data_IF_435748042564
#
_entry.id   IF_435748042564
#
_cell.length_a   1.000
_cell.length_b   1.000
_cell.length_c   1.000
_cell.angle_alpha   90.00
_cell.angle_beta   90.00
_cell.angle_gamma   90.00
#
_symmetry.space_group_name_H-M   'P 1'
#
loop_
_entity.id
_entity.type
_entity.pdbx_description
1 polymer ?
#
# COMPACT_ATOMS: atom_id res chain seq x y z
N UNK A 1 19.52 52.40 -2.35
CA UNK A 1 20.07 51.85 -3.00
C UNK A 1 19.28 50.71 -1.76
N UNK A 2 19.44 50.92 -0.22
CA UNK A 2 18.90 49.97 0.60
C UNK A 2 17.68 49.12 0.83
N UNK A 3 16.65 50.14 0.28
CA UNK A 3 15.22 49.62 0.09
C UNK A 3 15.00 48.40 -0.71
N UNK A 4 15.60 48.59 -2.08
CA UNK A 4 15.70 47.29 -3.39
C UNK A 4 16.37 45.92 -2.81
N UNK A 5 17.41 46.17 -2.39
CA UNK A 5 18.24 45.30 -1.44
C UNK A 5 17.76 44.32 -0.49
N UNK A 6 16.73 45.34 0.48
CA UNK A 6 16.14 44.26 1.34
C UNK A 6 14.65 44.00 0.52
N UNK A 7 14.50 44.77 -0.53
CA UNK A 7 13.10 43.98 -1.10
C UNK A 7 13.37 42.63 -1.77
N UNK A 8 14.75 42.30 -2.12
CA UNK A 8 15.26 41.29 -2.65
C UNK A 8 15.54 40.24 -1.72
N UNK A 9 16.35 40.79 -0.64
CA UNK A 9 16.53 39.80 0.61
C UNK A 9 15.39 39.37 0.93
N UNK A 10 14.27 39.96 1.19
CA UNK A 10 12.92 39.27 1.74
C UNK A 10 12.47 38.31 0.88
N UNK A 11 12.60 38.43 -0.10
CA UNK A 11 11.87 37.89 -1.60
C UNK A 11 13.01 36.62 -1.55
N UNK A 12 14.28 36.72 -1.34
CA UNK A 12 15.19 35.24 -1.48
C UNK A 12 14.83 34.56 0.01
N UNK A 13 14.73 35.19 0.70
CA UNK A 13 14.14 34.12 2.36
C UNK A 13 13.05 33.77 2.06
N UNK A 14 11.68 34.19 1.40
CA UNK A 14 10.30 33.39 1.32
C UNK A 14 10.59 32.14 0.51
N UNK A 15 10.91 32.21 -0.45
CA UNK A 15 11.55 31.34 -1.64
C UNK A 15 12.59 29.73 -1.14
N UNK A 16 13.11 30.54 0.38
CA UNK A 16 13.81 29.09 0.60
C UNK A 16 13.09 28.61 1.85
N UNK A 17 12.24 29.51 2.42
CA UNK A 17 11.62 28.98 3.57
C UNK A 17 10.44 27.68 3.54
N UNK A 18 10.26 27.47 1.96
CA UNK A 18 9.38 26.35 1.19
C UNK A 18 9.95 25.09 1.91
N UNK A 19 10.53 24.30 2.62
CA UNK A 19 11.51 22.94 2.76
C UNK A 19 10.01 22.00 2.28
N UNK A 20 10.36 21.45 1.55
CA UNK A 20 9.65 19.97 0.91
C UNK A 20 9.61 19.07 2.67
N UNK A 21 9.06 18.51 3.02
CA UNK A 21 8.97 17.48 4.16
C UNK A 21 8.55 16.32 3.10
N UNK A 22 8.94 15.45 3.55
CA UNK A 22 9.29 14.35 2.45
C UNK A 22 9.06 12.68 3.50
N UNK A 23 7.87 11.89 3.39
CA UNK A 23 7.43 11.33 4.47
C UNK A 23 7.50 9.54 3.07
N UNK A 24 7.98 8.20 3.94
CA UNK A 24 8.37 7.22 3.24
C UNK A 24 6.83 5.94 4.09
N UNK A 25 6.49 5.77 3.44
CA UNK A 25 5.47 4.70 3.95
C UNK A 25 5.97 3.35 3.43
N UNK A 26 5.22 2.04 4.25
CA UNK A 26 5.30 0.55 4.13
C UNK A 26 4.06 0.48 4.36
N UNK A 27 3.45 -0.68 3.78
CA UNK A 27 2.33 -2.06 3.96
C UNK A 27 3.01 -2.72 3.12
N UNK A 28 2.59 -3.93 4.10
CA UNK A 28 2.48 -5.50 4.10
C UNK A 28 1.88 -6.42 4.75
N UNK A 29 1.30 -7.34 4.37
CA UNK A 29 0.55 -8.49 4.89
C UNK A 29 0.91 -9.75 4.52
N UNK A 30 0.24 -10.86 5.03
CA UNK A 30 0.17 -11.65 3.72
C UNK A 30 -0.87 -12.60 3.72
N UNK A 31 -0.72 -13.55 2.01
CA UNK A 31 -1.77 -13.93 1.69
C UNK A 31 -1.65 -15.33 2.04
N UNK A 32 -2.64 -16.14 2.39
CA UNK A 32 -3.34 -16.78 3.04
C UNK A 32 -4.24 -17.89 2.10
N UNK A 33 -4.52 -19.28 1.90
CA UNK A 33 -5.48 -20.05 1.49
C UNK A 33 -6.18 -20.42 2.91
N UNK A 34 -7.67 -19.84 2.78
CA UNK A 34 -8.29 -20.36 3.87
C UNK A 34 -9.14 -21.19 3.81
N UNK A 35 -8.75 -22.54 3.85
CA UNK A 35 -9.04 -23.78 3.31
C UNK A 35 -10.20 -24.02 4.07
N UNK A 36 -10.87 -23.63 5.38
CA UNK A 36 -11.77 -23.52 5.88
C UNK A 36 -12.77 -22.44 5.93
N UNK A 37 -12.43 -21.65 5.11
CA UNK A 37 -13.98 -21.04 4.67
C UNK A 37 -14.03 -19.91 6.27
N UNK A 38 -13.52 -20.07 7.09
CA UNK A 38 -13.81 -19.31 8.48
C UNK A 38 -12.96 -18.51 8.88
N UNK A 39 -12.94 -17.52 7.91
CA UNK A 39 -11.87 -16.13 7.72
C UNK A 39 -10.84 -15.61 9.16
N UNK A 40 -10.45 -16.84 9.89
CA UNK A 40 -9.46 -17.25 10.55
C UNK A 40 -8.06 -17.53 9.84
N UNK A 41 -7.30 -17.73 10.50
CA UNK A 41 -5.72 -18.23 10.30
C UNK A 41 -5.78 -19.53 11.37
N UNK A 42 -6.02 -20.73 10.71
CA UNK A 42 -6.17 -21.92 11.17
C UNK A 42 -4.62 -22.89 10.78
N UNK A 43 -4.11 -24.25 11.28
CA UNK A 43 -3.20 -25.09 11.09
C UNK A 43 -2.86 -25.39 9.45
N UNK A 44 -4.17 -25.31 9.14
CA UNK A 44 -4.53 -26.17 7.67
C UNK A 44 -4.49 -25.28 6.95
N UNK A 45 -4.34 -24.11 6.91
CA UNK A 45 -4.35 -22.97 6.10
C UNK A 45 -2.68 -23.03 5.55
N UNK A 46 -2.59 -22.74 4.08
CA UNK A 46 -1.51 -22.11 3.12
C UNK A 46 -0.68 -21.08 2.59
N UNK A 47 0.22 -21.04 3.16
CA UNK A 47 0.89 -19.91 2.37
C UNK A 47 0.67 -19.53 1.10
N UNK A 48 0.44 -18.83 0.95
CA UNK A 48 0.27 -18.48 -1.02
C UNK A 48 1.35 -17.96 -1.39
N UNK A 49 2.51 -18.11 -2.13
CA UNK A 49 3.35 -17.56 -3.02
C UNK A 49 3.12 -17.23 -4.12
N UNK A 50 3.79 -16.02 -4.78
CA UNK A 50 3.35 -15.69 -6.31
C UNK A 50 2.00 -14.98 -5.94
N UNK A 51 1.73 -14.85 -5.32
CA UNK A 51 -0.64 -14.77 -5.07
C UNK A 51 -0.17 -13.00 -5.63
N UNK A 52 -1.06 -12.49 -6.61
CA UNK A 52 -1.27 -11.33 -6.89
C UNK A 52 -2.23 -10.49 -5.49
N UNK A 53 -1.87 -9.39 -5.24
CA UNK A 53 -2.09 -8.04 -4.69
C UNK A 53 -2.38 -6.77 -5.23
N UNK A 54 -3.23 -6.42 -4.51
CA UNK A 54 -4.34 -5.39 -5.61
C UNK A 54 -3.96 -4.12 -4.35
N UNK A 55 -3.26 -3.08 -3.98
CA UNK A 55 -2.91 -2.22 -2.75
C UNK A 55 -3.52 -0.95 -3.57
N UNK A 56 -4.75 -0.09 -3.04
CA UNK A 56 -5.04 1.11 -3.06
C UNK A 56 -5.19 1.73 -1.44
N UNK A 57 -4.81 2.93 -2.10
CA UNK A 57 -4.31 4.17 -1.04
C UNK A 57 -5.07 5.27 -1.54
N UNK A 58 -5.62 6.04 -0.65
CA UNK A 58 -6.02 7.36 -0.66
C UNK A 58 -4.88 8.38 -0.37
N UNK A 59 -4.60 9.35 -0.66
CA UNK A 59 -3.37 10.29 0.04
C UNK A 59 -4.44 11.38 0.89
N UNK A 60 -3.66 12.34 1.42
CA UNK A 60 -4.21 13.48 2.56
C UNK A 60 -5.06 14.04 1.55
N UNK A 61 -4.76 14.45 0.46
CA UNK A 61 -4.85 15.51 -1.01
C UNK A 61 -6.61 14.44 -1.27
N UNK A 62 -7.21 13.58 -0.85
CA UNK A 62 -8.03 12.59 -1.68
C UNK A 62 -7.26 12.09 -2.89
N UNK A 63 -5.92 12.17 -3.53
CA UNK A 63 -5.77 11.21 -4.71
C UNK A 63 -5.68 9.77 -4.24
N UNK A 64 -6.34 8.98 -5.38
CA UNK A 64 -6.04 7.63 -5.23
C UNK A 64 -5.34 7.34 -6.38
N UNK A 65 -4.34 5.97 -5.09
CA UNK A 65 -2.69 5.61 -6.39
C UNK A 65 -3.36 4.22 -5.44
N UNK A 66 -3.29 3.37 -6.70
CA UNK A 66 -3.03 1.85 -7.21
C UNK A 66 -1.84 1.15 -7.41
N UNK A 67 -1.19 0.08 -6.03
CA UNK A 67 -0.12 -0.21 -6.47
C UNK A 67 -0.65 -2.02 -6.24
N UNK A 68 0.07 -2.49 -7.38
CA UNK A 68 -0.02 -4.30 -7.84
C UNK A 68 1.33 -4.65 -6.82
N UNK A 69 1.26 -5.76 -6.00
CA UNK A 69 2.22 -6.43 -5.40
C UNK A 69 1.90 -7.94 -5.57
N UNK A 70 3.34 -8.73 -5.18
CA UNK A 70 3.42 -10.22 -5.56
C UNK A 70 3.78 -10.78 -4.08
N UNK A 71 3.25 -11.55 -3.18
CA UNK A 71 3.58 -12.07 -2.45
C UNK A 71 5.06 -13.09 -2.51
N UNK A 72 5.89 -13.16 -1.94
CA UNK A 72 7.11 -13.97 -1.85
C UNK A 72 7.01 -15.44 -0.97
N UNK A 73 7.86 -16.18 -0.79
CA UNK A 73 7.79 -17.33 -0.45
C UNK A 73 7.52 -17.42 0.38
N UNK A 74 7.18 -16.50 1.73
CA UNK A 74 6.35 -16.47 2.98
C UNK A 74 4.98 -16.12 2.97
N UNK A 75 4.30 -15.75 1.71
CA UNK A 75 3.32 -15.27 1.62
C UNK A 75 3.03 -13.69 1.42
N UNK A 76 4.36 -12.95 1.94
CA UNK A 76 4.11 -11.46 2.17
C UNK A 76 4.70 -10.78 0.91
N UNK A 77 3.16 -9.95 0.81
CA UNK A 77 3.67 -9.22 -0.36
C UNK A 77 3.78 -7.48 0.40
N UNK A 78 4.97 -6.57 -0.09
CA UNK A 78 4.80 -5.17 0.56
C UNK A 78 4.91 -4.47 -0.43
N UNK A 79 4.19 -3.11 -0.11
CA UNK A 79 4.76 -2.15 -1.15
C UNK A 79 5.20 -0.96 -0.68
N UNK A 80 5.52 -0.04 -0.66
CA UNK A 80 6.81 1.05 0.08
C UNK A 80 6.61 1.93 -1.11
N UNK A 81 6.52 3.43 -0.33
CA UNK A 81 6.82 4.80 -1.36
C UNK A 81 7.05 5.88 -0.58
N UNK A 82 8.01 6.95 -1.36
CA UNK A 82 8.32 8.07 -0.66
C UNK A 82 7.50 9.01 -1.55
N UNK A 83 6.85 9.91 -0.36
CA UNK A 83 6.30 11.41 -1.14
C UNK A 83 6.19 12.14 -0.66
N UNK A 84 5.69 13.45 -0.56
CA UNK A 84 5.43 15.00 0.11
C UNK A 84 4.89 14.36 1.33
N UNK A 85 5.10 15.09 2.43
CA UNK A 85 4.47 14.83 3.95
C UNK A 85 3.09 15.19 3.27
N UNK A 86 2.67 16.04 2.95
CA UNK A 86 1.41 16.54 2.44
C UNK A 86 0.27 15.81 1.42
N UNK A 87 1.04 14.92 1.00
CA UNK A 87 0.37 13.64 0.18
C UNK A 87 0.70 12.10 0.91
N UNK A 88 0.59 11.86 2.06
CA UNK A 88 0.86 10.55 2.68
C UNK A 88 -0.12 9.89 2.77
N UNK A 89 -0.01 8.73 2.85
CA UNK A 89 -1.47 8.03 2.85
C UNK A 89 -1.81 8.17 4.11
N UNK A 90 -3.77 8.48 4.00
CA UNK A 90 -4.44 8.35 4.60
C UNK A 90 -5.14 7.36 5.03
N UNK A 91 -5.28 6.21 4.30
CA UNK A 91 -6.11 5.03 4.30
C UNK A 91 -5.39 4.34 3.12
N UNK A 92 -5.25 2.96 3.39
CA UNK A 92 -5.26 2.11 2.31
C UNK A 92 -5.83 0.68 2.67
N UNK A 93 -6.55 -0.16 1.30
CA UNK A 93 -7.16 -0.78 1.39
C UNK A 93 -5.99 -1.98 0.20
N UNK A 94 -6.42 -3.50 0.56
CA UNK A 94 -5.25 -4.43 0.48
C UNK A 94 -6.38 -5.71 0.02
N UNK A 95 -6.28 -6.04 -1.56
CA UNK A 95 -7.32 -7.42 -1.64
C UNK A 95 -6.09 -8.20 -2.62
N UNK A 96 -6.55 -9.46 -2.43
CA UNK A 96 -6.22 -10.53 -3.45
C UNK A 96 -6.69 -10.53 -4.97
N UNK A 97 -6.02 -10.29 -5.62
CA UNK A 97 -6.36 -10.34 -7.19
C UNK A 97 -6.78 -12.01 -7.68
N UNK A 98 -5.57 -12.49 -7.49
CA UNK A 98 -5.52 -13.97 -8.30
C UNK A 98 -4.54 -14.61 -7.27
N UNK A 99 -4.35 -15.73 -7.37
CA UNK A 99 -3.15 -16.74 -7.09
C UNK A 99 -3.44 -17.59 -7.90
N UNK A 100 -2.02 -18.52 -8.31
CA UNK A 100 -1.93 -19.39 -9.03
C UNK A 100 -1.62 -20.66 -8.47
N UNK A 101 -2.75 -20.88 -7.29
CA UNK A 101 -3.08 -22.45 -6.64
C UNK A 101 -4.60 -22.69 -7.04
N UNK A 102 -4.41 -24.01 -7.98
CA UNK A 102 -5.84 -24.37 -8.50
C UNK A 102 -7.01 -24.64 -7.29
N UNK A 103 -6.52 -24.84 -6.19
CA UNK A 103 -7.62 -25.32 -5.21
C UNK A 103 -7.81 -23.88 -4.06
N UNK A 104 -7.56 -22.43 -4.41
CA UNK A 104 -7.44 -21.36 -3.90
C UNK A 104 -7.48 -20.03 -4.86
N UNK A 105 -8.55 -19.90 -6.05
CA UNK A 105 -8.31 -19.20 -7.01
C UNK A 105 -9.55 -17.98 -6.71
N UNK A 106 -10.90 -18.22 -6.16
CA UNK A 106 -11.50 -17.73 -6.01
C UNK A 106 -11.98 -16.87 -4.60
N UNK A 107 -12.35 -15.78 -4.86
CA UNK A 107 -12.74 -14.89 -3.76
C UNK A 107 -14.26 -15.01 -3.11
N UNK A 108 -14.08 -16.45 -2.09
CA UNK A 108 -15.55 -16.46 -1.45
C UNK A 108 -16.65 -16.66 -1.94
N UNK A 109 -17.15 -17.34 -2.78
CA UNK A 109 -18.14 -17.68 -3.24
C UNK A 109 -18.84 -19.19 -3.11
N UNK A 110 -18.90 -19.63 -2.39
CA UNK A 110 -19.78 -20.47 -1.21
C UNK A 110 -19.58 -22.04 -1.83
N UNK A 111 -18.09 -22.36 -2.39
CA UNK A 111 -18.01 -23.23 -3.05
C UNK A 111 -16.71 -24.21 -2.98
N UNK A 112 -15.72 -23.20 -2.61
CA UNK A 112 -14.34 -23.81 -2.98
C UNK A 112 -13.41 -22.30 -2.13
N UNK A 113 -12.36 -23.06 -1.45
CA UNK A 113 -11.73 -22.22 -0.11
C UNK A 113 -11.25 -20.73 -0.96
N UNK A 114 -11.74 -19.57 -0.07
CA UNK A 114 -11.52 -18.68 0.01
C UNK A 114 -9.99 -17.88 -0.41
N UNK A 115 -9.37 -16.97 -0.87
CA UNK A 115 -8.24 -16.32 -0.39
C UNK A 115 -8.10 -14.91 0.13
N UNK A 116 -7.41 -15.22 1.49
CA UNK A 116 -7.47 -13.85 2.23
C UNK A 116 -6.37 -13.57 2.30
N UNK A 117 -6.25 -12.33 2.33
CA UNK A 117 -5.59 -11.28 2.59
C UNK A 117 -5.87 -10.79 3.88
N UNK A 118 -4.66 -10.91 4.75
CA UNK A 118 -4.48 -10.78 6.35
C UNK A 118 -3.06 -9.88 6.55
#
# INVERSE_FOLDING_TARGET
MESKLLTVVVLMAILMAEGVTSWTGEIHGRVVCDVCADSSIGPEDHILAGAEVAVLCITKSGKVLNYQAFTNSNGIYKVAETMPESERWDACLARPISSFHNHCTHLGDGSTAPVYCI
#
